data_IF_582422437349
#
_entry.id   IF_582422437349
#
_cell.length_a   1.000
_cell.length_b   1.000
_cell.length_c   1.000
_cell.angle_alpha   90.00
_cell.angle_beta   90.00
_cell.angle_gamma   90.00
#
_symmetry.space_group_name_H-M   'P 1'
#
loop_
_entity.id
_entity.type
_entity.pdbx_description
1 polymer ?
#
# COMPACT_ATOMS: atom_id res chain seq x y z
N UNK A 1 80.14 60.41 17.69
CA UNK A 1 80.08 58.80 17.15
C UNK A 1 78.36 58.88 17.46
N UNK A 2 77.88 58.90 16.19
CA UNK A 2 76.27 58.47 16.32
C UNK A 2 75.69 57.04 16.05
N UNK A 3 75.70 56.54 17.15
CA UNK A 3 74.62 55.21 17.63
C UNK A 3 73.48 54.93 16.24
N UNK A 4 73.71 54.30 15.78
CA UNK A 4 72.25 53.79 14.64
C UNK A 4 71.56 52.82 15.43
N UNK A 5 70.03 53.16 15.48
CA UNK A 5 69.28 52.68 16.23
C UNK A 5 69.22 50.94 16.02
N UNK A 6 69.46 50.03 16.69
CA UNK A 6 69.59 48.47 16.08
C UNK A 6 68.40 48.13 15.96
N UNK A 7 67.64 48.44 15.79
CA UNK A 7 65.99 48.35 15.41
C UNK A 7 65.78 48.15 13.76
N UNK A 8 66.56 49.08 12.92
CA UNK A 8 66.40 49.42 11.59
C UNK A 8 67.94 48.53 10.77
N UNK A 9 68.39 48.17 11.83
CA UNK A 9 69.64 47.32 11.25
C UNK A 9 68.99 46.02 11.04
N UNK A 10 68.49 45.63 12.14
CA UNK A 10 67.33 44.26 12.50
C UNK A 10 66.43 44.29 10.91
N UNK A 11 65.79 45.21 10.58
CA UNK A 11 64.69 44.92 9.63
C UNK A 11 65.49 45.44 8.24
N UNK A 12 66.82 45.62 8.40
CA UNK A 12 67.39 45.76 6.89
C UNK A 12 67.99 44.26 6.68
N UNK A 13 68.45 43.79 7.50
CA UNK A 13 69.12 42.67 7.80
C UNK A 13 67.61 41.24 7.41
N UNK A 14 66.51 41.66 7.86
CA UNK A 14 65.53 40.51 7.62
C UNK A 14 65.16 40.97 6.38
N UNK A 15 65.20 42.27 5.78
CA UNK A 15 64.60 42.60 4.60
C UNK A 15 66.03 41.76 3.10
N UNK A 16 66.88 41.98 3.82
CA UNK A 16 67.81 41.30 2.92
C UNK A 16 68.02 39.72 2.86
N UNK A 17 67.81 39.08 4.44
CA UNK A 17 67.37 37.65 4.04
C UNK A 17 65.62 37.39 3.57
N UNK A 18 64.79 38.20 3.24
CA UNK A 18 63.83 37.47 2.63
C UNK A 18 64.18 37.87 0.92
N UNK A 19 65.02 38.90 0.92
CA UNK A 19 65.13 38.98 -0.84
C UNK A 19 66.28 38.14 -1.13
N UNK A 20 67.15 37.38 -0.10
CA UNK A 20 67.78 36.47 -0.42
C UNK A 20 66.93 35.09 -0.64
N UNK A 21 66.07 35.09 0.31
CA UNK A 21 65.16 33.79 -0.29
C UNK A 21 63.97 33.75 -1.55
N UNK A 22 63.42 35.40 -1.56
CA UNK A 22 62.97 35.62 -2.95
C UNK A 22 64.03 35.01 -4.45
N UNK A 23 64.92 35.57 -4.07
CA UNK A 23 66.32 34.81 -5.28
C UNK A 23 66.49 33.65 -5.43
N UNK A 24 66.29 32.89 -4.46
CA UNK A 24 67.04 31.28 -4.43
C UNK A 24 65.25 30.88 -4.93
N UNK A 25 64.32 31.23 -4.54
CA UNK A 25 63.29 30.68 -5.05
C UNK A 25 63.17 30.86 -6.33
N UNK A 26 63.00 32.10 -6.83
CA UNK A 26 63.33 32.27 -8.36
C UNK A 26 64.07 31.54 -8.97
N UNK A 27 65.30 31.50 -8.79
CA UNK A 27 66.58 30.26 -9.28
C UNK A 27 65.72 29.21 -9.43
N UNK A 28 65.13 28.48 -8.29
CA UNK A 28 64.31 27.08 -7.95
C UNK A 28 63.72 27.21 -9.16
N UNK A 29 62.20 28.06 -9.38
CA UNK A 29 61.85 28.07 -9.83
C UNK A 29 62.24 27.81 -11.44
N UNK A 30 63.22 29.05 -12.09
CA UNK A 30 63.35 29.14 -13.68
C UNK A 30 64.59 27.72 -13.58
N UNK A 31 65.44 26.77 -12.96
CA UNK A 31 65.92 25.66 -13.21
C UNK A 31 64.80 24.34 -13.38
N UNK A 32 63.59 24.58 -12.48
CA UNK A 32 62.47 23.52 -12.86
C UNK A 32 61.99 24.41 -14.16
N UNK A 33 61.73 24.93 -14.66
CA UNK A 33 60.79 25.90 -15.93
C UNK A 33 62.07 25.13 -16.99
N UNK A 34 62.87 25.58 -16.87
CA UNK A 34 64.14 25.19 -17.98
C UNK A 34 64.12 23.48 -17.92
N UNK A 35 64.09 22.92 -17.15
CA UNK A 35 63.71 21.25 -17.28
C UNK A 35 62.89 20.86 -17.63
N UNK A 36 61.70 21.44 -17.61
CA UNK A 36 60.33 21.44 -18.17
C UNK A 36 60.30 22.14 -19.90
N UNK A 37 61.32 23.05 -19.80
CA UNK A 37 61.65 23.16 -21.53
C UNK A 37 61.59 22.03 -22.05
N UNK A 38 63.13 21.04 -21.50
CA UNK A 38 63.59 20.13 -22.13
C UNK A 38 62.86 19.18 -22.53
N UNK A 39 62.17 18.70 -21.47
CA UNK A 39 61.51 17.42 -21.33
C UNK A 39 60.42 17.88 -22.66
N UNK A 40 59.35 18.70 -22.70
CA UNK A 40 58.73 19.55 -23.69
C UNK A 40 58.92 20.61 -24.07
N UNK A 41 59.65 20.41 -25.55
CA UNK A 41 59.99 21.59 -26.10
C UNK A 41 58.27 22.63 -26.23
N UNK A 42 58.42 23.76 -26.24
CA UNK A 42 57.45 24.45 -26.69
C UNK A 42 56.55 24.01 -27.88
N UNK A 43 57.58 24.10 -29.23
CA UNK A 43 57.10 23.70 -30.34
C UNK A 43 56.34 22.16 -30.11
N UNK A 44 56.48 21.54 -29.46
CA UNK A 44 55.53 20.35 -29.52
C UNK A 44 54.48 20.44 -28.46
N UNK A 45 54.26 21.48 -27.44
CA UNK A 45 53.27 21.65 -26.45
C UNK A 45 51.93 21.87 -27.41
N UNK A 46 50.75 21.02 -26.92
CA UNK A 46 49.36 21.17 -27.79
C UNK A 46 49.00 22.68 -27.19
N UNK A 47 48.97 23.04 -28.23
CA UNK A 47 48.34 24.66 -27.78
C UNK A 47 46.78 24.30 -27.71
N UNK A 48 46.58 24.17 -26.42
CA UNK A 48 45.13 23.83 -26.26
C UNK A 48 44.23 25.35 -26.55
N UNK A 49 43.73 25.32 -27.64
CA UNK A 49 42.65 25.45 -28.71
C UNK A 49 41.74 24.86 -28.35
N UNK A 50 41.45 24.70 -27.04
CA UNK A 50 40.25 23.69 -26.39
C UNK A 50 39.38 24.59 -26.54
N UNK A 51 38.75 24.85 -27.98
CA UNK A 51 37.32 24.99 -27.90
C UNK A 51 36.22 24.28 -26.63
N UNK A 52 36.09 24.30 -25.58
CA UNK A 52 35.15 23.93 -25.16
C UNK A 52 33.82 23.37 -25.66
N UNK A 53 34.20 22.35 -25.91
CA UNK A 53 32.62 21.97 -26.95
C UNK A 53 31.94 20.90 -25.42
N UNK A 54 31.50 22.13 -24.91
CA UNK A 54 29.85 21.41 -24.17
C UNK A 54 29.30 20.31 -25.04
N UNK A 55 29.90 19.32 -24.86
CA UNK A 55 28.30 17.81 -25.15
C UNK A 55 27.40 18.35 -23.76
N UNK A 56 26.88 19.39 -23.95
CA UNK A 56 25.15 18.88 -23.35
C UNK A 56 24.91 18.11 -24.26
N UNK A 57 24.78 16.75 -23.36
CA UNK A 57 23.43 16.06 -23.74
C UNK A 57 22.40 16.85 -24.32
N UNK A 58 22.44 17.57 -24.50
CA UNK A 58 21.20 17.52 -25.96
C UNK A 58 20.51 16.19 -26.02
N UNK A 59 20.54 15.42 -24.55
CA UNK A 59 19.02 14.94 -24.95
C UNK A 59 18.80 16.05 -25.59
N UNK A 60 17.93 15.69 -27.06
CA UNK A 60 17.10 16.21 -27.62
C UNK A 60 16.09 16.33 -27.05
N UNK A 61 15.37 17.53 -26.31
CA UNK A 61 14.56 17.71 -25.31
C UNK A 61 13.26 16.51 -26.31
N UNK A 62 13.08 15.50 -26.05
CA UNK A 62 11.90 14.91 -26.44
C UNK A 62 11.08 15.85 -27.06
N UNK A 63 10.86 15.82 -28.42
CA UNK A 63 9.71 16.99 -29.17
C UNK A 63 8.96 16.69 -28.13
N UNK A 64 8.34 18.10 -27.03
CA UNK A 64 7.43 18.17 -26.15
C UNK A 64 5.73 16.86 -26.21
N UNK A 65 5.98 16.08 -26.29
CA UNK A 65 5.62 15.17 -27.44
C UNK A 65 3.89 15.20 -26.96
N UNK A 66 3.08 16.50 -27.05
CA UNK A 66 1.48 17.12 -26.24
C UNK A 66 1.53 16.01 -25.16
N UNK A 67 2.33 16.08 -24.21
CA UNK A 67 2.39 15.43 -22.86
C UNK A 67 1.00 15.37 -22.13
N UNK A 68 0.85 16.77 -22.37
CA UNK A 68 -1.12 16.83 -22.17
C UNK A 68 -2.00 16.16 -23.19
N UNK A 69 -1.76 15.94 -24.18
CA UNK A 69 -2.83 14.94 -24.83
C UNK A 69 -2.65 13.12 -24.67
N UNK A 70 -1.11 13.03 -24.79
CA UNK A 70 -0.46 11.63 -24.35
C UNK A 70 -1.33 10.97 -22.62
N UNK A 71 -1.49 12.32 -21.85
CA UNK A 71 -2.04 11.47 -20.51
C UNK A 71 -3.62 12.13 -20.28
N UNK A 72 -3.89 12.77 -21.31
CA UNK A 72 -4.94 12.57 -21.34
C UNK A 72 -6.01 11.62 -21.84
N UNK A 73 -5.38 11.02 -23.00
CA UNK A 73 -5.50 9.57 -23.85
C UNK A 73 -5.25 8.22 -22.45
N UNK A 74 -4.27 8.62 -22.28
CA UNK A 74 -3.78 7.67 -20.49
C UNK A 74 -5.40 7.65 -19.79
N UNK A 75 -6.05 8.56 -19.33
CA UNK A 75 -6.58 9.03 -18.31
C UNK A 75 -7.81 8.25 -18.88
N UNK A 76 -8.10 8.99 -20.49
CA UNK A 76 -9.52 8.20 -20.70
C UNK A 76 -9.49 6.86 -21.01
N UNK A 77 -8.50 5.52 -20.93
CA UNK A 77 -7.87 4.82 -21.28
C UNK A 77 -8.54 4.43 -19.53
N UNK A 78 -7.61 4.72 -18.84
CA UNK A 78 -7.64 4.16 -17.53
C UNK A 78 -9.07 4.09 -16.94
N UNK A 79 -10.11 5.92 -17.23
CA UNK A 79 -11.60 5.74 -17.14
C UNK A 79 -12.33 4.81 -17.83
N UNK A 80 -12.21 4.29 -18.85
CA UNK A 80 -12.82 3.02 -19.72
C UNK A 80 -12.49 1.97 -18.94
N UNK A 81 -11.60 1.61 -18.49
CA UNK A 81 -10.94 0.36 -17.77
C UNK A 81 -11.27 0.62 -16.44
N UNK A 82 -11.55 1.77 -16.34
CA UNK A 82 -12.67 1.51 -14.67
C UNK A 82 -14.23 1.50 -14.96
N UNK A 83 -14.69 2.26 -15.74
CA UNK A 83 -16.12 1.66 -16.01
C UNK A 83 -16.42 -0.16 -16.31
N UNK A 84 -15.45 -0.51 -17.43
CA UNK A 84 -15.25 -1.78 -17.39
C UNK A 84 -15.45 -3.11 -16.34
N UNK A 85 -14.30 -2.92 -15.55
CA UNK A 85 -14.37 -3.53 -14.26
C UNK A 85 -15.57 -3.28 -13.23
N UNK A 86 -15.82 -2.26 -12.96
CA UNK A 86 -17.01 -1.68 -12.62
C UNK A 86 -18.51 -2.77 -13.53
N UNK A 87 -18.26 -2.58 -14.31
CA UNK A 87 -19.60 -3.62 -15.21
C UNK A 87 -19.35 -4.89 -14.72
N UNK A 88 -18.30 -5.52 -14.93
CA UNK A 88 -17.97 -6.74 -14.40
C UNK A 88 -17.87 -7.13 -13.06
N UNK A 89 -17.44 -6.33 -12.15
CA UNK A 89 -17.98 -6.36 -11.12
C UNK A 89 -19.36 -6.74 -10.81
N UNK A 90 -20.34 -5.96 -11.04
CA UNK A 90 -21.43 -5.53 -11.28
C UNK A 90 -22.26 -7.03 -11.29
N UNK A 91 -21.82 -7.70 -12.87
CA UNK A 91 -22.07 -8.71 -13.23
C UNK A 91 -21.97 -10.11 -12.03
N UNK A 92 -20.78 -10.13 -11.63
CA UNK A 92 -20.37 -10.73 -10.60
C UNK A 92 -20.89 -10.75 -9.25
N UNK A 93 -20.81 -9.75 -8.78
CA UNK A 93 -21.88 -9.65 -7.37
C UNK A 93 -23.11 -10.08 -8.11
N UNK A 94 -24.52 -10.12 -8.75
CA UNK A 94 -24.92 -10.63 -9.30
C UNK A 94 -25.17 -12.15 -9.22
N UNK A 95 -24.31 -12.52 -9.89
CA UNK A 95 -23.90 -14.30 -10.19
C UNK A 95 -23.42 -14.69 -8.78
N UNK A 96 -22.85 -13.94 -7.76
CA UNK A 96 -22.89 -14.55 -6.64
C UNK A 96 -24.22 -14.32 -5.41
N UNK A 97 -24.74 -13.13 -5.74
CA UNK A 97 -25.90 -13.17 -5.24
C UNK A 97 -27.35 -14.25 -5.45
N UNK A 98 -27.19 -14.64 -7.27
CA UNK A 98 -27.82 -15.63 -7.57
C UNK A 98 -27.58 -17.20 -7.05
N UNK A 99 -26.27 -17.79 -6.62
CA UNK A 99 -26.38 -18.69 -6.56
C UNK A 99 -25.76 -18.64 -4.82
N UNK A 100 -26.01 -17.49 -4.40
CA UNK A 100 -26.47 -17.66 -2.91
C UNK A 100 -27.55 -18.42 -2.98
N UNK A 101 -28.75 -17.53 -3.44
CA UNK A 101 -29.85 -18.09 -2.89
C UNK A 101 -30.23 -19.38 -3.65
N UNK A 102 -29.43 -19.73 -4.70
CA UNK A 102 -29.61 -21.32 -5.27
C UNK A 102 -28.77 -22.29 -4.14
N UNK A 103 -27.87 -21.51 -3.44
CA UNK A 103 -27.57 -22.93 -2.59
C UNK A 103 -28.28 -22.81 -1.18
N UNK A 104 -29.14 -21.76 -0.71
CA UNK A 104 -30.00 -21.28 0.06
C UNK A 104 -31.06 -22.56 -0.14
N UNK A 105 -31.66 -22.20 -1.47
CA UNK A 105 -32.81 -22.96 -2.12
C UNK A 105 -32.92 -24.74 -1.69
N UNK A 106 -31.41 -25.23 -2.08
CA UNK A 106 -30.90 -26.83 -1.97
C UNK A 106 -31.25 -26.96 -0.29
N UNK A 107 -30.47 -26.11 0.43
CA UNK A 107 -29.95 -26.56 1.86
C UNK A 107 -31.49 -26.46 2.21
N UNK A 108 -32.59 -25.76 2.06
CA UNK A 108 -34.05 -25.56 2.56
C UNK A 108 -34.33 -27.08 2.21
N UNK A 109 -34.21 -27.32 0.69
CA UNK A 109 -35.10 -28.74 0.20
C UNK A 109 -34.65 -29.85 1.05
N UNK A 110 -33.52 -30.06 1.28
CA UNK A 110 -32.82 -31.11 2.34
C UNK A 110 -33.27 -30.91 3.45
N UNK A 111 -33.19 -29.76 4.04
CA UNK A 111 -34.04 -29.85 5.67
C UNK A 111 -35.16 -29.88 5.89
N UNK A 112 -35.77 -30.09 4.76
CA UNK A 112 -37.67 -30.41 4.64
C UNK A 112 -37.24 -31.83 4.76
N UNK A 113 -36.49 -32.59 3.40
CA UNK A 113 -36.13 -33.83 3.32
C UNK A 113 -35.94 -34.60 4.55
N UNK A 114 -34.58 -34.17 5.10
CA UNK A 114 -34.54 -34.36 6.64
C UNK A 114 -35.71 -34.69 7.86
N UNK A 115 -36.29 -33.75 8.06
CA UNK A 115 -37.33 -33.26 8.55
C UNK A 115 -38.55 -34.07 8.42
N UNK A 116 -38.98 -34.38 6.94
CA UNK A 116 -40.03 -35.49 6.77
C UNK A 116 -38.94 -37.32 6.83
N UNK A 117 -37.90 -37.49 6.95
CA UNK A 117 -37.07 -38.44 7.15
C UNK A 117 -37.49 -38.90 9.09
N UNK A 118 -36.97 -37.73 9.67
CA UNK A 118 -37.26 -37.81 11.51
C UNK A 118 -38.86 -38.11 11.43
N UNK A 119 -39.51 -37.37 11.05
CA UNK A 119 -41.33 -37.49 11.18
C UNK A 119 -41.62 -39.05 11.05
N UNK A 120 -40.69 -39.21 9.85
CA UNK A 120 -40.71 -40.70 9.21
C UNK A 120 -40.31 -41.80 10.60
N UNK A 121 -39.46 -41.75 10.88
CA UNK A 121 -38.74 -42.39 12.11
C UNK A 121 -39.18 -42.37 13.27
N UNK A 122 -39.63 -41.59 13.83
CA UNK A 122 -40.13 -41.59 14.96
C UNK A 122 -42.07 -41.80 14.86
N UNK A 123 -42.46 -42.05 13.75
CA UNK A 123 -44.00 -42.75 13.67
C UNK A 123 -43.59 -44.10 13.91
N UNK A 124 -42.44 -44.77 12.99
CA UNK A 124 -42.57 -46.01 12.93
C UNK A 124 -42.09 -46.44 14.42
N UNK A 125 -41.39 -45.49 15.33
CA UNK A 125 -40.99 -45.93 16.87
C UNK A 125 -42.17 -45.84 17.34
N UNK A 126 -43.18 -45.28 16.76
CA UNK A 126 -44.25 -45.17 18.03
C UNK A 126 -45.20 -46.53 17.82
N UNK A 127 -45.07 -47.08 16.71
CA UNK A 127 -45.54 -47.88 16.28
C UNK A 127 -44.96 -49.23 16.75
N UNK A 128 -43.62 -49.45 16.52
CA UNK A 128 -43.12 -50.68 17.54
C UNK A 128 -43.42 -50.73 18.58
N UNK A 129 -43.33 -49.42 19.50
CA UNK A 129 -43.57 -49.35 20.82
C UNK A 129 -45.41 -49.46 21.37
N UNK A 130 -46.23 -48.76 20.41
CA UNK A 130 -46.93 -49.33 20.43
C UNK A 130 -47.51 -51.09 20.16
N UNK A 131 -46.79 -51.63 19.36
CA UNK A 131 -46.75 -53.67 19.57
C UNK A 131 -46.14 -53.68 20.64
N UNK A 132 -44.46 -53.06 21.18
CA UNK A 132 -44.37 -53.63 22.46
C UNK A 132 -45.20 -53.82 23.40
N UNK A 133 -45.97 -52.72 23.84
CA UNK A 133 -46.97 -52.52 24.79
C UNK A 133 -48.41 -53.27 24.25
N UNK A 134 -48.25 -53.74 23.35
CA UNK A 134 -49.22 -55.03 23.10
C UNK A 134 -49.30 -56.41 23.57
N UNK A 135 -47.75 -56.42 23.55
CA UNK A 135 -47.11 -57.61 23.69
C UNK A 135 -47.29 -58.23 25.26
N UNK A 136 -46.58 -57.09 26.08
CA UNK A 136 -46.52 -56.99 27.31
C UNK A 136 -47.90 -57.30 28.05
N UNK A 137 -48.58 -56.32 27.27
CA UNK A 137 -50.46 -56.61 27.70
C UNK A 137 -51.11 -57.37 27.92
N UNK A 138 -50.76 -58.80 26.53
CA UNK A 138 -51.14 -59.95 26.14
C UNK A 138 -50.35 -60.76 27.10
N UNK A 139 -48.61 -60.87 27.46
CA UNK A 139 -48.40 -61.64 28.46
C UNK A 139 -48.89 -61.06 30.12
N UNK A 140 -49.61 -59.33 30.20
CA UNK A 140 -49.52 -59.81 31.41
C UNK A 140 -51.42 -60.47 31.42
N UNK A 141 -52.00 -60.09 30.71
CA UNK A 141 -53.57 -61.00 30.87
C UNK A 141 -52.91 -62.54 30.76
N UNK A 142 -52.06 -62.99 30.07
CA UNK A 142 -52.20 -64.33 30.30
C UNK A 142 -51.29 -64.81 31.45
N UNK A 143 -50.86 -64.02 32.34
CA UNK A 143 -50.26 -64.21 33.80
C UNK A 143 -51.66 -64.14 35.00
N UNK A 144 -52.46 -62.94 34.74
CA UNK A 144 -53.63 -62.84 35.27
C UNK A 144 -54.03 -63.99 35.21
N UNK A 145 -54.46 -64.90 34.15
CA UNK A 145 -55.93 -65.85 33.97
C UNK A 145 -55.07 -67.05 34.82
N UNK A 146 -53.96 -67.02 35.66
CA UNK A 146 -53.51 -68.16 36.46
C UNK A 146 -53.74 -68.12 37.94
N UNK A 147 -55.19 -68.45 38.04
CA UNK A 147 -55.15 -68.58 39.41
C UNK A 147 -54.68 -69.68 39.83
N UNK A 148 -54.07 -69.41 40.81
CA UNK A 148 -53.64 -70.50 42.29
C UNK A 148 -54.02 -71.74 42.33
N UNK A 149 -54.87 -72.41 41.41
CA UNK A 149 -55.37 -74.11 42.07
C UNK A 149 -54.83 -74.30 43.99
N UNK A 150 -55.67 -74.06 44.63
CA UNK A 150 -55.03 -74.52 45.45
C UNK A 150 -54.92 -75.72 46.08
N UNK A 151 -54.69 -77.07 45.82
CA UNK A 151 -54.89 -78.18 46.37
C UNK A 151 -53.28 -78.97 46.07
N UNK A 152 -52.37 -78.80 47.00
CA UNK A 152 -51.49 -79.75 47.70
C UNK A 152 -51.96 -81.17 47.79
N UNK A 153 -51.73 -81.93 46.77
CA UNK A 153 -51.88 -83.59 47.31
C UNK A 153 -50.43 -83.83 46.58
N UNK A 154 -48.93 -83.76 47.46
CA UNK A 154 -48.53 -84.43 46.78
C UNK A 154 -48.50 -85.95 46.51
N UNK A 155 -48.65 -86.17 45.08
CA UNK A 155 -48.59 -87.44 44.71
C UNK A 155 -47.19 -87.28 44.19
N UNK A 156 -45.87 -88.81 44.16
CA UNK A 156 -44.64 -88.65 43.67
C UNK A 156 -44.42 -88.27 42.39
N UNK A 157 -45.56 -88.32 41.28
CA UNK A 157 -45.47 -87.33 40.04
C UNK A 157 -45.07 -85.99 40.29
N UNK A 158 -45.63 -85.00 41.06
CA UNK A 158 -45.73 -83.76 41.22
C UNK A 158 -43.91 -83.15 41.77
N UNK A 159 -43.41 -84.31 42.41
CA UNK A 159 -42.10 -84.43 42.96
C UNK A 159 -41.39 -84.53 42.05
N UNK A 160 -41.41 -85.43 40.94
CA UNK A 160 -40.81 -85.72 39.77
C UNK A 160 -40.62 -84.66 38.41
N UNK A 161 -41.79 -84.11 38.50
CA UNK A 161 -41.89 -83.02 37.92
C UNK A 161 -41.21 -81.78 38.23
N UNK A 162 -41.21 -81.60 39.48
CA UNK A 162 -40.86 -80.70 40.29
C UNK A 162 -39.30 -80.90 40.03
N UNK A 163 -38.78 -82.27 40.69
CA UNK A 163 -37.03 -82.40 40.01
C UNK A 163 -36.78 -82.00 38.78
N UNK A 164 -37.66 -82.25 37.94
CA UNK A 164 -36.85 -82.39 36.71
C UNK A 164 -37.04 -80.53 36.03
N UNK A 165 -38.40 -79.84 36.54
CA UNK A 165 -38.76 -78.43 36.58
C UNK A 165 -36.95 -78.05 36.91
N UNK A 166 -36.40 -78.52 38.10
CA UNK A 166 -35.78 -77.76 38.84
C UNK A 166 -33.89 -77.84 38.76
N UNK A 167 -34.03 -79.50 37.46
CA UNK A 167 -32.80 -79.50 36.96
C UNK A 167 -32.68 -78.93 35.39
N UNK A 168 -34.20 -78.20 34.86
CA UNK A 168 -34.40 -77.30 34.16
C UNK A 168 -33.95 -76.06 33.88
N UNK A 169 -34.40 -75.78 35.19
CA UNK A 169 -34.22 -74.68 35.81
C UNK A 169 -32.86 -73.79 35.67
N UNK A 170 -32.12 -74.90 36.50
CA UNK A 170 -30.13 -75.09 37.13
C UNK A 170 -29.73 -75.12 35.34
N UNK A 171 -30.18 -75.79 34.20
CA UNK A 171 -29.20 -75.58 33.03
C UNK A 171 -29.70 -74.68 32.26
N UNK A 172 -31.03 -73.96 32.52
CA UNK A 172 -31.42 -72.23 31.46
C UNK A 172 -30.49 -71.62 32.56
N UNK A 173 -30.16 -71.40 33.56
CA UNK A 173 -29.35 -70.31 34.55
C UNK A 173 -28.38 -70.59 34.66
N UNK A 174 -27.34 -72.30 33.89
CA UNK A 174 -26.19 -71.79 33.38
C UNK A 174 -26.42 -71.42 32.00
N UNK A 175 -26.67 -71.75 31.28
CA UNK A 175 -27.13 -71.08 29.76
C UNK A 175 -26.92 -69.25 29.73
N UNK A 176 -27.90 -68.62 30.69
CA UNK A 176 -27.58 -67.56 30.87
C UNK A 176 -26.69 -66.95 31.21
N UNK A 177 -25.88 -67.55 32.52
CA UNK A 177 -24.27 -67.24 32.96
C UNK A 177 -23.80 -66.89 31.54
N UNK A 178 -23.48 -68.18 31.21
CA UNK A 178 -22.67 -68.16 30.26
C UNK A 178 -22.95 -67.04 28.60
N UNK A 179 -24.35 -66.64 28.70
CA UNK A 179 -24.78 -65.81 27.49
C UNK A 179 -24.08 -64.36 28.48
N UNK A 180 -24.57 -64.31 29.45
CA UNK A 180 -23.82 -63.02 30.03
C UNK A 180 -22.09 -62.96 30.34
N UNK A 181 -21.87 -63.86 30.72
CA UNK A 181 -20.33 -63.98 30.07
C UNK A 181 -19.85 -64.21 28.66
N UNK A 182 -20.57 -64.00 27.90
CA UNK A 182 -20.33 -64.29 26.61
C UNK A 182 -20.40 -62.58 25.63
N UNK A 183 -21.83 -61.74 26.30
CA UNK A 183 -22.06 -60.71 26.24
C UNK A 183 -21.21 -59.53 26.81
N UNK A 184 -20.36 -60.24 28.31
CA UNK A 184 -19.27 -59.28 28.50
C UNK A 184 -17.97 -59.72 27.79
N UNK A 185 -17.76 -60.71 27.29
CA UNK A 185 -16.77 -61.01 26.54
C UNK A 185 -16.71 -60.16 25.09
N UNK A 186 -18.19 -60.28 24.26
CA UNK A 186 -18.25 -59.60 23.54
C UNK A 186 -17.89 -57.94 23.63
N UNK A 187 -17.83 -57.38 24.56
CA UNK A 187 -17.42 -55.58 24.91
C UNK A 187 -18.79 -55.20 24.55
N UNK A 188 -20.20 -55.53 25.10
CA UNK A 188 -21.31 -54.69 24.92
C UNK A 188 -21.65 -54.44 26.06
N UNK A 189 -20.10 -54.34 26.76
CA UNK A 189 -20.92 -53.39 28.25
C UNK A 189 -20.80 -51.48 27.38
N UNK A 190 -21.36 -50.58 27.96
CA UNK A 190 -21.62 -49.15 27.75
C UNK A 190 -19.96 -48.71 27.21
N UNK A 191 -19.32 -49.01 27.43
CA UNK A 191 -17.96 -48.39 27.93
C UNK A 191 -16.82 -48.21 26.50
N UNK A 192 -17.14 -49.12 25.22
CA UNK A 192 -17.05 -48.13 24.34
C UNK A 192 -17.80 -47.57 23.23
N UNK A 193 -19.09 -47.02 23.71
CA UNK A 193 -19.73 -45.52 23.40
C UNK A 193 -19.51 -44.35 24.48
N UNK A 194 -19.07 -44.58 25.91
CA UNK A 194 -18.58 -43.36 26.29
C UNK A 194 -17.44 -42.86 26.23
N UNK A 195 -16.44 -43.47 25.54
CA UNK A 195 -15.26 -42.78 25.27
C UNK A 195 -15.14 -41.94 23.53
N UNK A 196 -16.65 -42.39 22.73
CA UNK A 196 -16.41 -41.71 21.66
C UNK A 196 -17.05 -40.04 21.85
N UNK A 197 -18.05 -40.62 22.79
CA UNK A 197 -18.86 -38.98 23.06
C UNK A 197 -18.35 -37.86 23.95
N UNK A 198 -17.33 -38.61 24.42
CA UNK A 198 -16.62 -37.72 25.68
C UNK A 198 -15.15 -37.07 24.40
N UNK A 199 -14.68 -38.36 23.54
CA UNK A 199 -13.99 -37.00 22.63
C UNK A 199 -14.21 -36.37 21.64
N UNK A 200 -15.76 -36.71 21.31
CA UNK A 200 -16.28 -35.25 20.68
C UNK A 200 -16.54 -34.47 21.24
N UNK A 201 -16.73 -34.73 22.64
CA UNK A 201 -16.39 -33.72 23.46
C UNK A 201 -15.42 -32.80 23.73
N UNK A 202 -14.20 -33.20 23.98
CA UNK A 202 -13.07 -32.48 23.81
C UNK A 202 -12.38 -32.03 22.42
N UNK A 203 -13.18 -32.55 21.44
CA UNK A 203 -13.03 -31.60 20.54
C UNK A 203 -13.91 -30.51 20.10
N UNK A 204 -14.65 -30.79 20.21
CA UNK A 204 -15.68 -29.41 20.74
C UNK A 204 -15.00 -28.27 20.87
N UNK A 205 -14.43 -28.74 22.43
CA UNK A 205 -13.87 -27.74 23.28
C UNK A 205 -12.36 -26.71 22.36
N UNK A 206 -11.58 -27.67 21.93
CA UNK A 206 -10.67 -27.52 21.17
C UNK A 206 -11.25 -26.58 20.24
N UNK A 207 -12.21 -26.93 19.20
CA UNK A 207 -12.88 -25.93 18.79
C UNK A 207 -12.92 -24.79 18.58
N UNK A 208 -13.68 -24.51 19.80
CA UNK A 208 -13.84 -23.21 20.25
C UNK A 208 -12.80 -22.07 20.99
N UNK A 209 -11.67 -23.08 21.37
CA UNK A 209 -10.66 -22.46 22.01
C UNK A 209 -10.18 -21.93 20.62
N UNK A 210 -9.61 -22.59 19.69
CA UNK A 210 -9.48 -22.35 18.39
C UNK A 210 -10.14 -20.78 17.53
N UNK A 211 -11.57 -21.34 17.63
CA UNK A 211 -12.27 -20.27 17.54
C UNK A 211 -12.04 -19.16 17.92
N UNK A 212 -11.87 -19.01 19.10
CA UNK A 212 -11.61 -17.87 20.28
C UNK A 212 -10.55 -17.16 20.00
N UNK A 213 -9.38 -17.97 19.54
CA UNK A 213 -7.76 -17.31 19.36
C UNK A 213 -8.18 -16.93 17.84
N UNK A 214 -8.77 -17.19 17.23
CA UNK A 214 -8.99 -16.70 15.17
C UNK A 214 -9.96 -15.86 15.79
N UNK A 215 -10.49 -15.37 16.54
CA UNK A 215 -11.30 -13.89 16.70
C UNK A 215 -10.49 -12.96 17.29
N UNK A 216 -9.61 -13.41 18.35
CA UNK A 216 -9.09 -12.44 18.77
C UNK A 216 -7.56 -11.82 17.72
N UNK A 217 -6.83 -12.60 16.58
CA UNK A 217 -6.18 -12.26 15.89
C UNK A 217 -7.01 -11.45 14.32
N UNK A 218 -8.00 -11.72 14.33
CA UNK A 218 -8.76 -11.22 13.18
C UNK A 218 -9.30 -9.64 14.37
N UNK A 219 -9.51 -9.39 15.25
CA UNK A 219 -9.31 -8.32 16.01
C UNK A 219 -8.28 -7.43 15.87
N UNK A 220 -6.99 -8.28 16.70
CA UNK A 220 -5.62 -7.21 16.26
C UNK A 220 -5.73 -7.25 15.09
N UNK A 221 -5.90 -7.63 13.83
CA UNK A 221 -5.54 -7.62 12.06
C UNK A 221 -5.89 -6.25 11.86
N UNK A 222 -7.62 -6.06 12.55
CA UNK A 222 -8.17 -4.70 12.29
C UNK A 222 -8.02 -3.44 13.18
N UNK A 223 -7.38 -3.60 14.36
CA UNK A 223 -7.01 -3.27 15.01
C UNK A 223 -5.68 -2.16 14.13
N UNK A 224 -4.99 -3.02 14.15
CA UNK A 224 -3.49 -2.92 13.01
C UNK A 224 -4.10 -1.88 12.14
N UNK A 225 -4.52 -2.55 10.88
CA UNK A 225 -5.47 -1.92 9.45
C UNK A 225 -6.08 -0.54 10.12
N UNK A 226 -6.91 -0.06 11.10
CA UNK A 226 -7.29 0.85 11.86
C UNK A 226 -6.34 2.13 11.85
N UNK A 227 -5.03 1.41 13.06
CA UNK A 227 -4.10 2.12 13.04
C UNK A 227 -3.39 2.57 12.00
N UNK A 228 -3.30 1.75 10.99
CA UNK A 228 -2.30 1.77 9.74
C UNK A 228 -3.12 3.00 8.98
N UNK A 229 -4.44 3.00 8.76
CA UNK A 229 -5.10 3.89 7.92
C UNK A 229 -4.88 5.54 8.67
N UNK A 230 -5.49 5.29 10.22
CA UNK A 230 -4.71 6.53 10.85
C UNK A 230 -3.82 7.38 10.43
N UNK A 231 -2.40 6.37 10.64
CA UNK A 231 -1.11 6.91 10.81
C UNK A 231 -1.46 7.50 8.76
N UNK A 232 -1.73 7.03 8.29
CA UNK A 232 -1.30 7.15 6.79
C UNK A 232 -2.51 8.86 6.45
N UNK A 233 -3.65 8.69 6.92
CA UNK A 233 -4.26 9.99 6.92
C UNK A 233 -4.07 10.84 7.29
N UNK A 234 -3.65 11.18 8.70
CA UNK A 234 -3.39 12.64 9.59
C UNK A 234 -2.05 12.96 8.91
N UNK A 235 -1.04 11.97 9.18
CA UNK A 235 0.29 12.64 8.62
C UNK A 235 0.39 12.63 6.95
N UNK A 236 0.09 12.13 6.58
CA UNK A 236 0.20 12.40 4.83
C UNK A 236 -0.23 13.52 4.33
N UNK A 237 -1.77 14.10 4.97
CA UNK A 237 -2.54 15.20 4.73
C UNK A 237 -1.74 16.59 5.26
N UNK A 238 -1.57 16.30 6.55
CA UNK A 238 -0.78 17.52 7.04
C UNK A 238 0.55 18.44 6.82
N UNK A 239 1.37 16.93 5.74
CA UNK A 239 2.64 17.28 5.62
C UNK A 239 2.80 17.91 3.87
N UNK A 240 1.59 17.39 3.14
CA UNK A 240 1.41 17.91 1.79
C UNK A 240 0.74 19.18 1.77
N UNK A 241 0.01 19.83 3.07
CA UNK A 241 -0.46 21.01 3.16
C UNK A 241 0.28 22.00 3.62
N UNK A 242 1.45 21.68 4.45
CA UNK A 242 2.59 22.04 4.69
C UNK A 242 3.32 22.17 3.76
N UNK A 243 3.64 21.39 2.96
CA UNK A 243 4.17 21.58 1.76
C UNK A 243 3.76 22.38 0.57
N UNK A 244 2.66 22.22 0.68
CA UNK A 244 1.85 23.60 -0.81
C UNK A 244 1.84 24.81 -0.13
N UNK A 245 2.07 24.76 1.45
CA UNK A 245 1.92 26.33 1.77
C UNK A 245 2.96 26.94 1.50
N UNK A 246 4.47 26.08 2.17
CA UNK A 246 5.84 26.73 1.60
C UNK A 246 6.01 26.58 0.09
N UNK A 247 5.39 26.00 -0.56
CA UNK A 247 6.10 26.27 -2.02
C UNK A 247 5.14 27.81 -2.36
N UNK A 248 3.71 27.72 -1.91
CA UNK A 248 3.38 28.83 -2.07
C UNK A 248 4.09 29.81 -1.85
N UNK A 249 4.51 30.02 -0.60
CA UNK A 249 5.38 30.98 -0.30
C UNK A 249 6.77 31.96 -1.07
N UNK A 250 7.48 30.70 -1.51
CA UNK A 250 8.11 30.90 -1.66
C UNK A 250 8.21 31.41 -3.31
N UNK A 251 7.11 30.89 -4.12
CA UNK A 251 6.62 31.31 -5.00
C UNK A 251 6.04 33.20 -4.69
N UNK A 252 5.31 33.69 -3.62
CA UNK A 252 5.13 34.44 -3.52
C UNK A 252 6.32 35.67 -3.64
N UNK A 253 7.51 34.90 -2.48
CA UNK A 253 8.61 36.01 -2.25
C UNK A 253 9.74 36.01 -3.44
N UNK A 254 10.15 34.74 -4.53
CA UNK A 254 10.34 34.96 -5.71
C UNK A 254 9.53 36.19 -6.57
N UNK A 255 8.49 36.01 -6.92
CA UNK A 255 7.47 37.01 -7.83
C UNK A 255 8.05 38.10 -7.05
N UNK A 256 8.15 38.62 -5.54
CA UNK A 256 7.96 39.90 -4.95
C UNK A 256 9.65 40.40 -5.20
N UNK A 257 10.68 39.27 -5.20
CA UNK A 257 11.63 39.92 -5.71
C UNK A 257 11.96 40.07 -7.21
N UNK A 258 11.66 39.22 -8.44
CA UNK A 258 11.61 40.10 -9.32
C UNK A 258 10.79 41.27 -9.90
N UNK A 259 9.59 41.45 -9.07
CA UNK A 259 9.34 42.60 -9.35
C UNK A 259 10.53 43.99 -8.42
N UNK A 260 10.73 43.54 -7.61
CA UNK A 260 11.92 44.70 -6.77
C UNK A 260 13.23 44.60 -8.12
N UNK A 261 13.69 43.81 -8.23
CA UNK A 261 14.66 43.45 -9.46
C UNK A 261 14.00 43.81 -10.81
N UNK A 262 13.10 43.73 -11.07
CA UNK A 262 12.31 44.86 -12.32
C UNK A 262 12.41 46.35 -12.36
N UNK A 263 12.13 46.90 -10.92
CA UNK A 263 11.99 48.38 -10.62
C UNK A 263 13.45 49.08 -10.76
N UNK A 264 14.77 47.97 -9.95
CA UNK A 264 15.75 47.86 -10.15
C UNK A 264 16.07 48.15 -11.21
N UNK A 265 15.92 47.78 -12.15
CA UNK A 265 16.70 47.63 -13.67
C UNK A 265 15.65 48.78 -14.48
N UNK A 266 14.59 49.15 -14.47
CA UNK A 266 13.65 50.75 -14.63
C UNK A 266 14.73 51.55 -13.99
N UNK A 267 15.38 51.62 -12.64
CA UNK A 267 15.54 52.69 -12.62
C UNK A 267 17.60 53.01 -12.79
N UNK A 268 17.86 51.84 -13.25
CA UNK A 268 19.42 51.77 -13.42
C UNK A 268 19.54 52.00 -15.07
N UNK A 269 18.15 51.92 -16.11
CA UNK A 269 18.33 52.15 -17.63
C UNK A 269 18.31 53.77 -17.27
N UNK A 270 17.62 54.29 -16.63
CA UNK A 270 17.49 55.64 -16.72
C UNK A 270 18.61 56.36 -15.99
N UNK A 271 19.68 55.82 -15.16
CA UNK A 271 20.58 56.10 -14.55
C UNK A 271 21.93 56.40 -15.48
N UNK A 272 22.09 54.86 -15.94
CA UNK A 272 23.14 54.56 -17.04
C UNK A 272 23.09 55.38 -18.65
N UNK A 273 21.72 56.17 -18.89
CA UNK A 273 21.45 56.33 -19.96
C UNK A 273 22.19 57.54 -19.93
N UNK A 274 22.97 57.72 -21.90
CA UNK A 274 23.99 59.08 -21.70
C UNK A 274 23.20 59.93 -21.81
N UNK A 275 21.62 60.36 -22.13
CA UNK A 275 20.96 61.26 -21.79
C UNK A 275 19.59 61.09 -21.07
N UNK A 276 18.82 61.61 -20.68
CA UNK A 276 17.53 61.60 -20.41
C UNK A 276 16.73 61.13 -21.15
N UNK A 277 16.30 61.99 -22.11
CA UNK A 277 15.76 60.96 -22.96
C UNK A 277 15.92 59.70 -23.40
N UNK A 278 17.02 59.13 -23.61
CA UNK A 278 17.75 57.91 -24.14
C UNK A 278 17.27 57.05 -22.88
N UNK A 279 16.84 57.17 -21.86
CA UNK A 279 17.14 56.70 -20.38
C UNK A 279 15.45 56.57 -20.51
N UNK A 280 14.32 57.25 -20.50
CA UNK A 280 13.15 57.57 -20.48
C UNK A 280 12.61 56.22 -21.40
N UNK A 281 13.43 56.40 -23.50
CA UNK A 281 13.09 55.66 -24.24
C UNK A 281 13.45 54.03 -23.64
N UNK A 282 14.71 53.86 -23.45
CA UNK A 282 15.01 52.21 -22.80
C UNK A 282 14.28 51.80 -21.96
N UNK A 283 13.17 53.06 -20.59
CA UNK A 283 12.61 52.34 -19.94
C UNK A 283 11.30 51.85 -20.53
N UNK A 284 10.50 52.74 -21.59
CA UNK A 284 9.29 52.49 -22.45
C UNK A 284 9.95 51.13 -23.11
N UNK A 285 10.80 51.19 -23.82
CA UNK A 285 11.21 49.97 -24.49
C UNK A 285 11.04 48.71 -23.67
N UNK A 286 11.80 48.84 -22.61
CA UNK A 286 11.87 47.26 -21.26
C UNK A 286 10.44 47.38 -21.13
N UNK A 287 9.38 48.19 -20.70
CA UNK A 287 8.18 47.90 -20.02
C UNK A 287 7.18 47.35 -21.37
N UNK A 288 7.74 47.69 -22.80
CA UNK A 288 7.15 47.24 -23.56
C UNK A 288 6.84 45.62 -23.90
N UNK A 289 8.53 45.52 -24.07
CA UNK A 289 8.65 43.92 -23.87
C UNK A 289 8.59 43.20 -23.08
N UNK A 290 8.11 43.57 -21.56
CA UNK A 290 8.02 43.09 -20.22
C UNK A 290 6.47 43.00 -20.02
N UNK A 291 5.48 43.82 -20.75
CA UNK A 291 4.36 43.68 -20.54
C UNK A 291 3.53 42.66 -21.93
N UNK A 292 4.60 41.39 -21.85
CA UNK A 292 4.13 39.85 -22.92
C UNK A 292 2.79 39.99 -22.61
N UNK A 293 1.44 39.87 -23.45
CA UNK A 293 0.55 39.21 -23.12
C UNK A 293 0.11 37.83 -22.47
N UNK A 294 -0.01 37.62 -21.61
CA UNK A 294 -0.49 36.19 -21.65
C UNK A 294 -1.01 35.13 -22.56
N UNK A 295 -1.17 35.94 -23.67
CA UNK A 295 -1.97 34.98 -24.59
C UNK A 295 -1.03 34.24 -25.59
N UNK A 296 0.78 34.71 -25.74
CA UNK A 296 1.69 33.67 -26.40
C UNK A 296 1.95 32.63 -25.42
N UNK A 297 1.37 32.19 -24.10
CA UNK A 297 1.61 30.99 -23.06
C UNK A 297 1.09 29.61 -24.15
N UNK A 298 -0.03 30.38 -24.51
CA UNK A 298 -0.54 29.03 -24.84
C UNK A 298 -0.45 28.03 -26.68
N UNK A 299 0.37 28.99 -27.80
CA UNK A 299 0.62 28.44 -28.85
C UNK A 299 1.73 27.48 -28.51
N UNK A 300 1.21 25.81 -29.13
CA UNK A 300 2.55 25.29 -28.88
C UNK A 300 3.03 24.77 -29.88
N UNK A 301 3.19 25.92 -30.83
CA UNK A 301 4.15 25.88 -32.39
C UNK A 301 5.62 26.66 -32.16
N UNK A 302 6.49 25.98 -32.01
CA UNK A 302 8.26 26.56 -31.63
C UNK A 302 8.45 26.84 -33.46
N UNK A 303 7.93 27.02 -34.34
CA UNK A 303 8.05 27.16 -35.64
C UNK A 303 7.43 28.85 -36.38
N UNK A 304 6.88 29.68 -35.26
CA UNK A 304 6.20 31.09 -34.90
C UNK A 304 6.53 31.67 -33.73
N UNK A 305 7.51 31.10 -33.51
CA UNK A 305 8.23 32.14 -32.66
C UNK A 305 8.48 33.90 -33.38
N UNK A 306 7.58 34.36 -33.96
CA UNK A 306 7.29 35.70 -34.00
C UNK A 306 8.43 36.75 -33.15
N UNK A 307 9.21 36.58 -33.89
CA UNK A 307 10.40 37.52 -32.87
C UNK A 307 9.85 38.89 -32.72
N UNK A 308 9.52 39.37 -31.45
CA UNK A 308 8.37 40.86 -31.33
C UNK A 308 9.84 41.76 -31.60
N UNK A 309 9.40 42.01 -32.56
CA UNK A 309 10.41 43.31 -33.51
C UNK A 309 9.20 44.13 -33.20
N UNK A 310 9.62 45.56 -31.89
CA UNK A 310 9.20 46.74 -31.50
C UNK A 310 9.39 47.51 -32.93
N UNK A 311 8.16 47.85 -33.49
CA UNK A 311 8.66 48.74 -35.03
C UNK A 311 9.32 50.03 -34.66
N UNK A 312 10.71 49.97 -34.80
CA UNK A 312 11.10 51.35 -33.76
C UNK A 312 10.59 52.43 -34.38
N UNK A 313 9.93 52.92 -36.29
CA UNK A 313 9.15 54.00 -36.24
C UNK A 313 7.93 54.12 -35.35
N UNK A 314 7.36 53.51 -35.33
CA UNK A 314 6.15 53.79 -34.53
C UNK A 314 6.16 53.76 -33.60
N UNK A 315 7.33 53.44 -32.81
CA UNK A 315 7.23 53.54 -30.95
C UNK A 315 7.82 54.82 -31.06
N UNK A 316 9.08 55.25 -31.89
CA UNK A 316 9.64 56.61 -31.77
C UNK A 316 8.06 57.79 -31.87
N UNK A 317 7.60 57.94 -32.64
CA UNK A 317 6.26 58.61 -32.67
C UNK A 317 4.72 58.62 -31.78
N UNK A 318 5.13 57.43 -31.18
CA UNK A 318 4.45 57.58 -29.76
C UNK A 318 4.94 58.27 -28.57
N UNK A 319 6.44 58.37 -28.85
CA UNK A 319 7.58 58.66 -27.46
C UNK A 319 7.45 60.28 -27.88
N UNK A 320 7.23 61.25 -28.80
CA UNK A 320 6.85 62.43 -28.88
C UNK A 320 8.22 62.97 -28.87
N UNK A 321 9.18 63.30 -29.72
CA UNK A 321 10.10 64.44 -29.46
C UNK A 321 11.36 64.25 -29.63
N UNK A 322 12.12 63.13 -29.79
CA UNK A 322 13.44 62.98 -30.39
C UNK A 322 13.70 63.06 -31.62
N UNK A 323 14.30 64.34 -32.07
CA UNK A 323 14.97 64.57 -33.63
C UNK A 323 16.18 63.67 -33.12
N UNK A 324 16.49 62.55 -33.96
CA UNK A 324 17.78 61.99 -33.99
C UNK A 324 18.56 63.04 -34.99
N UNK A 325 19.28 64.39 -34.44
CA UNK A 325 20.00 65.20 -35.48
C UNK A 325 21.99 64.82 -35.59
N UNK A 326 22.08 64.13 -34.78
CA UNK A 326 23.44 63.60 -34.95
C UNK A 326 23.49 62.01 -34.63
N UNK A 327 23.34 60.97 -35.48
CA UNK A 327 24.45 59.94 -35.55
C UNK A 327 23.91 59.36 -37.17
N UNK A 328 24.69 60.12 -38.16
CA UNK A 328 25.33 58.94 -39.30
C UNK A 328 26.73 59.54 -39.82
#
# INVERSE_FOLDING_TARGET
>A
MTEVPGGLVRCVMQLRACSEKLRVSDEFLAAKLSQMREVLPLSSMPVLKSEIEFFTESKALPKPLNSATSFSKASEIGSRRVDELDSEKVALEFQISQRTEMFQDVLLRRNVGIQEEYKRSLCELDLELDGLNQAIEKKRRKYKRVRPSSSFKVNGVAQEKHRNLKETLLRMTERVQLLQEESTQLGLCDDEMAPIELNDAQKIELLEEKLSDVRKEVHLLKDTQESSMRSDSTNGSTNMEDEIELTQCLVRNVNTEIHSQHTRLLSLLRILAPTESIGSLMVRLYQQLAQLPKEIRDTSDPTTATRHTVKLREFLKVCGGITLTHVI
#
